data_IF_163335340488
#
_entry.id   IF_163335340488
#
_cell.length_a   1.000
_cell.length_b   1.000
_cell.length_c   1.000
_cell.angle_alpha   90.00
_cell.angle_beta   90.00
_cell.angle_gamma   90.00
#
_symmetry.space_group_name_H-M   'P 1'
#
loop_
_entity.id
_entity.type
_entity.pdbx_description
1 polymer ?
#
# COMPACT_ATOMS: atom_id res chain seq x y z
N UNK A 1 7.17 -5.21 4.93
CA UNK A 1 5.40 -5.28 4.14
C UNK A 1 6.15 -5.90 3.25
N UNK A 2 5.53 -6.96 2.30
CA UNK A 2 6.43 -7.26 0.84
C UNK A 2 5.97 -6.05 0.33
N UNK A 3 5.26 -5.37 -0.42
CA UNK A 3 4.94 -3.67 -0.99
C UNK A 3 6.35 -3.06 -0.54
N UNK A 4 6.65 -2.93 0.35
CA UNK A 4 7.94 -2.05 0.35
C UNK A 4 9.05 -2.66 0.16
N UNK A 5 9.06 -4.42 0.47
CA UNK A 5 10.44 -4.73 -0.27
C UNK A 5 10.48 -4.83 -1.54
N UNK A 6 9.47 -5.04 -2.04
CA UNK A 6 9.11 -4.82 -4.12
C UNK A 6 9.56 -3.49 -3.92
N UNK A 7 9.04 -2.62 -3.49
CA UNK A 7 9.31 -0.92 -4.01
C UNK A 7 11.04 -0.60 -3.78
N UNK A 8 11.47 -1.58 -2.51
CA UNK A 8 13.21 -0.94 -2.36
C UNK A 8 13.62 -1.98 -3.35
N UNK A 9 13.66 -3.06 -3.79
CA UNK A 9 14.17 -3.87 -5.02
C UNK A 9 14.56 -2.88 -6.10
N UNK A 10 12.74 -2.56 -6.51
CA UNK A 10 12.37 -1.59 -7.58
C UNK A 10 12.96 -0.35 -7.53
N UNK A 11 13.39 0.22 -6.47
CA UNK A 11 14.61 1.33 -6.54
C UNK A 11 15.82 1.08 -6.74
N UNK A 12 16.66 -0.03 -6.59
CA UNK A 12 17.65 -0.42 -6.10
C UNK A 12 18.33 -0.65 -7.53
N UNK A 13 17.55 -1.64 -8.35
CA UNK A 13 17.77 -1.78 -9.53
C UNK A 13 17.22 -0.81 -11.01
N UNK A 14 17.16 0.12 -10.22
CA UNK A 14 16.88 1.38 -10.99
C UNK A 14 18.51 2.51 -10.67
N UNK A 15 18.80 2.37 -9.56
CA UNK A 15 20.36 2.87 -8.95
C UNK A 15 21.61 1.77 -10.15
N UNK A 16 20.99 0.72 -10.17
CA UNK A 16 21.96 -0.42 -10.92
C UNK A 16 22.45 0.18 -12.31
N UNK A 17 20.63 0.57 -13.16
CA UNK A 17 20.88 0.79 -14.43
C UNK A 17 21.71 2.01 -14.64
N UNK A 18 21.46 3.07 -13.37
CA UNK A 18 22.17 4.54 -13.83
C UNK A 18 23.55 3.94 -13.68
N UNK A 19 23.98 3.55 -12.55
CA UNK A 19 25.54 2.85 -12.23
C UNK A 19 25.87 2.60 -13.39
N UNK A 20 25.18 1.52 -14.14
CA UNK A 20 26.10 0.36 -15.45
C UNK A 20 25.54 1.68 -16.42
N UNK A 21 24.97 2.49 -16.60
CA UNK A 21 24.77 3.98 -17.81
C UNK A 21 25.57 4.73 -17.51
N UNK A 22 26.07 4.83 -17.07
CA UNK A 22 27.00 6.16 -16.45
C UNK A 22 28.66 5.64 -16.45
N UNK A 23 29.10 4.23 -16.52
CA UNK A 23 30.01 3.26 -16.23
C UNK A 23 30.10 3.42 -17.91
N UNK A 24 29.76 2.88 -18.74
CA UNK A 24 29.38 2.79 -20.17
C UNK A 24 29.31 3.78 -20.71
N UNK A 25 28.63 5.18 -20.54
CA UNK A 25 29.11 6.33 -21.23
C UNK A 25 30.52 6.67 -20.95
N UNK A 26 31.29 6.82 -20.09
CA UNK A 26 32.40 6.45 -19.23
C UNK A 26 33.20 6.16 -20.64
N UNK A 27 32.91 4.46 -20.40
CA UNK A 27 33.96 3.90 -21.60
C UNK A 27 33.79 3.87 -23.03
N UNK A 28 32.62 4.54 -23.65
CA UNK A 28 32.54 4.68 -25.04
C UNK A 28 32.82 6.25 -25.47
N UNK A 29 32.65 7.05 -24.22
CA UNK A 29 33.65 8.48 -24.57
C UNK A 29 34.91 8.10 -24.61
N UNK A 30 35.87 7.34 -23.59
CA UNK A 30 37.11 7.38 -23.84
C UNK A 30 37.78 6.71 -24.85
N UNK A 31 37.00 5.52 -25.14
CA UNK A 31 37.09 4.97 -26.33
C UNK A 31 37.33 5.84 -27.71
N UNK A 32 36.33 6.52 -27.72
CA UNK A 32 35.48 7.52 -28.60
C UNK A 32 37.01 8.69 -29.04
N UNK A 33 37.21 9.27 -27.94
CA UNK A 33 38.19 10.10 -27.57
C UNK A 33 39.74 9.64 -28.15
N UNK A 34 40.36 8.27 -27.79
CA UNK A 34 41.36 7.68 -28.25
C UNK A 34 41.49 7.34 -29.58
N UNK A 35 40.50 7.15 -30.08
CA UNK A 35 39.81 6.89 -31.54
C UNK A 35 40.46 8.26 -32.25
N UNK A 36 39.53 9.38 -31.58
CA UNK A 36 39.93 10.54 -32.28
C UNK A 36 40.75 11.23 -32.58
N UNK A 37 42.08 11.00 -31.19
CA UNK A 37 43.24 11.38 -31.25
C UNK A 37 44.66 10.56 -32.02
N UNK A 38 44.14 9.45 -32.07
CA UNK A 38 45.00 8.55 -33.00
C UNK A 38 44.75 9.10 -34.66
N UNK A 39 43.65 9.11 -34.72
CA UNK A 39 43.21 9.75 -36.34
C UNK A 39 43.84 11.26 -36.45
N UNK A 40 44.08 12.20 -35.84
CA UNK A 40 45.09 13.19 -35.83
C UNK A 40 45.89 12.93 -36.13
N UNK A 41 46.64 12.68 -35.20
CA UNK A 41 48.24 12.09 -35.19
C UNK A 41 48.33 11.40 -36.69
N UNK A 42 47.40 10.34 -36.88
CA UNK A 42 48.07 9.52 -38.47
C UNK A 42 47.98 10.51 -39.26
N UNK A 43 47.03 11.56 -39.18
CA UNK A 43 46.82 12.46 -40.69
C UNK A 43 47.36 13.75 -40.84
N UNK A 44 48.32 13.71 -39.28
CA UNK A 44 48.96 14.20 -39.33
C UNK A 44 50.72 14.14 -40.08
N UNK A 45 50.65 12.67 -39.65
CA UNK A 45 51.81 12.06 -40.59
C UNK A 45 52.68 11.55 -42.01
N UNK A 46 51.08 11.39 -42.36
CA UNK A 46 51.11 11.29 -44.00
C UNK A 46 50.62 11.94 -45.28
N UNK A 47 51.58 13.17 -44.63
CA UNK A 47 51.75 14.06 -46.03
C UNK A 47 52.13 13.65 -47.40
N UNK A 48 52.50 12.42 -47.25
CA UNK A 48 53.67 11.81 -48.05
C UNK A 48 53.59 10.41 -48.37
N UNK A 49 52.74 10.39 -49.53
CA UNK A 49 52.56 8.72 -49.70
C UNK A 49 52.13 9.43 -51.29
N UNK A 50 53.19 8.53 -52.66
CA UNK A 50 53.14 8.69 -53.58
C UNK A 50 52.18 7.68 -54.12
N UNK A 51 51.21 6.37 -53.87
CA UNK A 51 50.98 5.33 -54.34
C UNK A 51 49.40 5.55 -54.33
N UNK A 52 48.60 6.07 -55.50
CA UNK A 52 47.32 5.95 -55.38
C UNK A 52 45.83 4.98 -55.04
N UNK A 53 46.31 4.03 -55.30
CA UNK A 53 45.34 2.91 -55.02
C UNK A 53 45.32 2.35 -53.45
N UNK A 54 46.75 2.44 -52.70
CA UNK A 54 46.94 2.20 -51.17
C UNK A 54 46.39 3.48 -50.49
N UNK A 55 46.65 5.07 -51.08
CA UNK A 55 46.20 5.46 -50.77
C UNK A 55 44.35 5.77 -50.67
N UNK A 56 43.80 5.36 -51.46
CA UNK A 56 42.68 5.25 -51.28
C UNK A 56 42.03 4.28 -50.08
N UNK A 57 42.35 2.74 -50.47
CA UNK A 57 42.01 1.93 -49.24
C UNK A 57 42.84 2.78 -47.75
N UNK A 58 43.73 3.49 -47.61
CA UNK A 58 44.23 4.33 -46.20
C UNK A 58 42.95 5.34 -45.87
N UNK A 59 42.72 5.93 -46.73
CA UNK A 59 41.46 7.06 -46.52
C UNK A 59 40.40 6.60 -46.36
N UNK A 60 39.95 5.52 -46.72
CA UNK A 60 39.14 4.44 -46.66
C UNK A 60 38.91 4.50 -44.91
N UNK A 61 40.13 3.65 -44.67
CA UNK A 61 40.19 3.18 -42.85
C UNK A 61 40.16 4.00 -41.70
N UNK A 62 40.69 5.80 -42.25
CA UNK A 62 40.66 6.70 -42.04
C UNK A 62 38.88 7.03 -41.67
N UNK A 63 38.42 7.12 -42.43
CA UNK A 63 36.94 7.94 -42.43
C UNK A 63 36.17 6.61 -41.84
N UNK A 64 36.32 5.41 -42.17
CA UNK A 64 35.79 4.68 -40.84
C UNK A 64 35.82 4.62 -39.67
N UNK A 65 37.16 4.76 -39.28
CA UNK A 65 37.52 5.14 -37.86
C UNK A 65 37.12 6.18 -37.34
N UNK A 66 36.80 7.19 -38.28
CA UNK A 66 36.17 8.71 -37.61
C UNK A 66 34.45 8.45 -37.21
N UNK A 67 33.82 7.62 -38.15
CA UNK A 67 32.63 7.40 -38.21
C UNK A 67 31.97 6.71 -36.94
N UNK A 68 33.13 5.40 -36.91
CA UNK A 68 32.95 4.91 -35.85
C UNK A 68 33.42 5.12 -34.12
N UNK A 69 34.22 6.58 -34.29
CA UNK A 69 34.92 7.41 -32.90
C UNK A 69 33.44 8.35 -33.26
N UNK A 70 32.73 9.09 -34.09
CA UNK A 70 31.64 10.01 -33.73
C UNK A 70 30.45 9.22 -33.39
N UNK A 71 30.02 7.46 -33.10
CA UNK A 71 28.74 6.71 -33.08
C UNK A 71 29.50 6.67 -32.24
N UNK A 72 30.31 5.99 -31.06
CA UNK A 72 30.41 5.93 -29.78
C UNK A 72 30.51 7.53 -29.19
N UNK A 73 30.53 8.68 -29.43
CA UNK A 73 30.65 10.02 -28.18
C UNK A 73 29.37 10.05 -28.80
N UNK A 74 28.60 9.64 -29.70
CA UNK A 74 27.32 9.95 -30.06
C UNK A 74 26.41 9.09 -28.88
N UNK A 75 26.39 7.78 -28.71
CA UNK A 75 26.40 7.05 -27.56
C UNK A 75 26.81 7.53 -26.07
N UNK A 76 27.67 7.73 -26.20
CA UNK A 76 28.14 8.29 -24.86
C UNK A 76 27.20 9.19 -24.45
N UNK A 77 26.75 10.21 -25.47
CA UNK A 77 25.69 11.37 -25.19
C UNK A 77 24.45 10.98 -24.82
N UNK A 78 23.52 9.75 -25.40
CA UNK A 78 22.78 9.87 -24.86
C UNK A 78 22.20 8.75 -24.11
N UNK A 79 23.44 8.22 -23.44
CA UNK A 79 23.59 7.39 -21.88
C UNK A 79 23.52 8.56 -20.87
N UNK A 80 24.23 9.60 -21.17
CA UNK A 80 24.28 10.37 -20.13
C UNK A 80 23.01 11.71 -20.18
N UNK A 81 22.05 11.55 -21.00
CA UNK A 81 20.94 12.04 -21.10
C UNK A 81 20.01 11.36 -20.53
N UNK A 82 20.01 9.79 -20.61
CA UNK A 82 19.41 9.08 -20.15
C UNK A 82 19.09 9.27 -18.71
N UNK A 83 20.58 9.10 -17.71
CA UNK A 83 21.35 9.23 -17.04
C UNK A 83 20.72 10.35 -15.99
N UNK A 84 20.57 11.58 -17.11
CA UNK A 84 20.36 13.25 -16.55
C UNK A 84 19.18 13.05 -15.62
N UNK A 85 18.51 13.95 -16.48
CA UNK A 85 16.96 14.85 -16.11
C UNK A 85 16.25 13.91 -15.80
N UNK A 86 15.78 13.20 -17.14
CA UNK A 86 14.73 11.99 -17.05
C UNK A 86 14.91 11.11 -16.23
N UNK A 87 15.91 10.01 -15.89
CA UNK A 87 15.83 8.98 -14.52
C UNK A 87 15.85 9.96 -13.43
N UNK A 88 15.92 10.58 -12.85
CA UNK A 88 16.02 11.58 -11.34
C UNK A 88 14.43 12.35 -11.36
N UNK A 89 13.93 12.54 -12.52
CA UNK A 89 12.37 12.85 -12.37
C UNK A 89 11.41 11.39 -12.00
N UNK A 90 11.56 10.84 -13.13
CA UNK A 90 11.17 8.91 -13.07
C UNK A 90 11.47 8.64 -11.51
N UNK A 91 12.49 8.63 -10.86
CA UNK A 91 12.70 7.87 -9.79
C UNK A 91 11.65 8.67 -8.78
N UNK A 92 11.65 10.55 -9.21
CA UNK A 92 10.62 11.18 -7.70
C UNK A 92 9.32 10.89 -7.74
N UNK A 93 8.94 10.61 -9.15
CA UNK A 93 7.88 10.19 -9.26
C UNK A 93 7.16 9.69 -9.07
N UNK A 94 7.95 8.11 -8.74
CA UNK A 94 7.79 6.55 -8.52
C UNK A 94 7.55 7.42 -6.98
N UNK A 95 9.15 7.83 -6.00
CA UNK A 95 9.40 7.70 -4.44
C UNK A 95 7.72 8.48 -4.44
N UNK A 96 7.51 9.76 -5.05
CA UNK A 96 5.95 10.86 -4.17
C UNK A 96 5.15 9.31 -4.00
N UNK A 97 4.35 8.69 -5.55
CA UNK A 97 3.44 8.00 -5.51
C UNK A 97 3.41 6.86 -4.45
N UNK A 98 4.96 5.88 -4.41
CA UNK A 98 4.78 5.03 -3.27
C UNK A 98 4.43 5.53 -2.04
N UNK A 99 5.04 7.05 -1.87
CA UNK A 99 4.56 7.15 -0.46
C UNK A 99 3.01 7.85 0.11
N UNK A 100 2.91 7.73 -1.27
CA UNK A 100 1.15 8.49 -0.81
C UNK A 100 0.70 7.22 -0.79
N UNK A 101 0.91 6.27 -1.64
CA UNK A 101 0.14 5.15 -1.64
C UNK A 101 0.39 4.13 -0.16
N UNK A 102 1.34 4.29 0.21
CA UNK A 102 1.61 3.70 1.61
C UNK A 102 1.13 4.43 3.07
N UNK A 103 0.81 6.18 3.02
CA UNK A 103 -0.22 6.40 3.53
C UNK A 103 -1.66 6.16 3.68
N UNK A 104 -2.06 6.14 2.38
CA UNK A 104 -3.31 5.81 2.15
C UNK A 104 -3.52 4.15 2.87
N UNK A 105 -2.72 3.46 2.32
CA UNK A 105 -2.56 2.27 2.75
C UNK A 105 -2.70 1.88 4.35
N UNK A 106 -1.65 2.95 5.12
CA UNK A 106 -1.72 3.04 6.43
C UNK A 106 -3.12 3.45 6.93
N UNK A 107 -3.54 4.11 6.51
CA UNK A 107 -4.78 5.23 6.75
C UNK A 107 -5.81 4.27 6.83
N UNK A 108 -6.15 3.60 5.54
CA UNK A 108 -7.35 2.23 5.59
C UNK A 108 -7.11 1.22 6.51
N UNK A 109 -6.11 0.49 6.50
CA UNK A 109 -5.90 -0.70 7.77
C UNK A 109 -5.86 -0.06 8.80
N UNK A 110 -5.63 1.33 9.52
CA UNK A 110 -5.71 1.70 10.78
C UNK A 110 -7.55 1.97 10.39
N UNK A 111 -8.26 2.40 10.06
CA UNK A 111 -9.62 2.73 9.61
C UNK A 111 -10.54 1.07 10.50
N UNK A 112 -9.78 0.20 9.48
CA UNK A 112 -10.27 -1.27 9.96
C UNK A 112 -9.80 -1.78 11.22
N UNK A 113 -8.72 -1.69 11.67
CA UNK A 113 -8.42 -1.90 13.21
C UNK A 113 -9.56 -1.04 14.18
N UNK A 114 -9.25 0.31 14.23
CA UNK A 114 -10.06 0.52 14.54
C UNK A 114 -11.32 0.40 14.91
N UNK A 115 -12.06 0.11 13.57
CA UNK A 115 -13.97 -0.33 13.69
C UNK A 115 -13.82 -1.64 14.51
N UNK A 116 -12.72 -2.46 14.19
CA UNK A 116 -12.96 -3.50 14.62
C UNK A 116 -12.86 -3.51 16.11
N UNK A 117 -11.89 -2.62 16.66
CA UNK A 117 -11.26 -2.57 18.56
C UNK A 117 -13.34 -2.00 18.95
N UNK A 118 -13.89 -1.01 18.01
CA UNK A 118 -14.67 -0.32 18.61
C UNK A 118 -16.23 -1.55 18.56
N UNK A 119 -16.09 -2.30 17.74
CA UNK A 119 -16.96 -3.86 17.26
C UNK A 119 -16.72 -4.74 18.65
N UNK A 120 -15.20 -4.82 19.25
CA UNK A 120 -14.93 -5.42 20.12
C UNK A 120 -15.88 -4.88 21.64
N UNK A 121 -15.06 -3.81 21.63
CA UNK A 121 -16.13 -3.20 23.13
C UNK A 121 -17.86 -2.99 22.90
N UNK A 122 -18.58 -2.97 22.21
CA UNK A 122 -19.81 -3.14 21.76
C UNK A 122 -20.27 -4.36 21.94
N UNK A 123 -19.63 -5.37 21.98
CA UNK A 123 -19.45 -6.81 21.60
C UNK A 123 -19.53 -7.15 23.78
N UNK A 124 -18.43 -6.71 24.20
CA UNK A 124 -18.34 -7.20 25.25
C UNK A 124 -19.63 -6.04 25.99
N UNK A 125 -19.96 -4.80 25.58
CA UNK A 125 -21.20 -4.33 26.35
C UNK A 125 -22.49 -4.79 26.48
N UNK A 126 -22.65 -5.55 25.51
CA UNK A 126 -23.61 -7.01 24.93
C UNK A 126 -23.69 -7.86 25.79
N UNK A 127 -22.77 -8.81 25.92
CA UNK A 127 -22.07 -9.77 26.94
C UNK A 127 -22.59 -9.54 28.44
N UNK A 128 -21.93 -8.05 28.89
CA UNK A 128 -22.51 -7.57 30.23
C UNK A 128 -23.76 -7.58 30.22
N UNK A 129 -24.58 -7.03 29.79
CA UNK A 129 -26.24 -6.64 29.58
C UNK A 129 -26.82 -7.88 29.37
N UNK A 130 -26.33 -9.15 28.66
CA UNK A 130 -27.54 -9.75 28.29
C UNK A 130 -27.02 -11.00 29.76
N UNK A 131 -25.81 -11.03 30.42
CA UNK A 131 -25.90 -11.52 31.81
C UNK A 131 -26.52 -10.79 32.76
N UNK A 132 -26.40 -9.33 33.03
CA UNK A 132 -27.79 -8.74 34.12
C UNK A 132 -29.02 -9.05 33.67
N UNK A 133 -29.37 -8.98 32.25
CA UNK A 133 -30.62 -9.63 32.25
C UNK A 133 -31.05 -10.77 32.81
N UNK A 134 -30.45 -11.42 32.54
CA UNK A 134 -30.30 -12.89 33.02
C UNK A 134 -30.32 -13.40 34.49
N UNK A 135 -29.61 -12.28 35.41
CA UNK A 135 -29.77 -12.76 36.45
C UNK A 135 -31.28 -11.85 37.10
N UNK A 136 -31.39 -10.62 36.47
CA UNK A 136 -32.50 -10.41 37.12
C UNK A 136 -33.88 -11.08 36.42
N UNK A 137 -33.68 -11.82 35.86
CA UNK A 137 -34.84 -12.71 35.26
C UNK A 137 -35.41 -14.00 36.27
N UNK A 138 -33.68 -14.61 36.52
CA UNK A 138 -33.72 -15.12 38.03
C UNK A 138 -34.39 -14.82 39.08
N UNK A 139 -34.04 -13.60 39.46
CA UNK A 139 -34.71 -13.08 40.76
C UNK A 139 -35.94 -12.87 40.56
N UNK A 140 -36.49 -12.41 39.66
CA UNK A 140 -37.49 -12.02 39.00
C UNK A 140 -38.71 -13.63 39.18
N UNK A 141 -37.88 -14.55 38.37
CA UNK A 141 -38.78 -15.95 38.99
C UNK A 141 -38.89 -16.68 40.13
N UNK A 142 -38.11 -16.18 40.88
CA UNK A 142 -37.85 -16.65 41.95
C UNK A 142 -39.09 -15.64 43.45
N UNK A 143 -38.77 -14.48 43.11
CA UNK A 143 -39.68 -13.54 43.65
C UNK A 143 -41.35 -13.91 43.17
N UNK A 144 -41.49 -14.44 42.16
CA UNK A 144 -43.09 -14.58 41.84
C UNK A 144 -43.03 -16.33 42.03
N UNK A 145 -42.42 -16.99 42.19
CA UNK A 145 -42.76 -18.29 42.77
C UNK A 145 -42.60 -18.61 44.34
N UNK A 146 -42.12 -17.18 44.90
CA UNK A 146 -42.30 -17.11 46.48
C UNK A 146 -43.55 -16.74 46.70
N UNK A 147 -44.30 -16.01 45.80
CA UNK A 147 -45.52 -15.19 45.84
C UNK A 147 -46.31 -15.77 45.89
N UNK A 148 -46.30 -17.28 44.68
CA UNK A 148 -46.92 -18.15 44.45
C UNK A 148 -47.41 -19.00 45.82
N UNK A 149 -46.24 -19.47 46.35
CA UNK A 149 -46.38 -20.05 47.89
C UNK A 149 -46.42 -19.61 48.32
N UNK A 150 -46.96 -18.21 48.81
CA UNK A 150 -47.22 -17.68 49.99
C UNK A 150 -48.55 -17.49 50.25
N UNK A 151 -49.24 -17.45 48.69
CA UNK A 151 -50.31 -17.09 48.48
C UNK A 151 -51.81 -18.02 49.24
N UNK A 152 -51.09 -18.95 49.76
CA UNK A 152 -52.42 -19.81 51.01
C UNK A 152 -51.58 -19.58 52.27
N UNK A 153 -50.66 -18.49 52.73
CA UNK A 153 -50.30 -18.18 53.92
C UNK A 153 -50.86 -17.64 54.62
N UNK A 154 -51.08 -17.72 56.14
CA UNK A 154 -51.73 -16.79 57.38
C UNK A 154 -51.54 -15.57 57.38
N UNK A 155 -50.17 -15.22 56.82
CA UNK A 155 -49.07 -14.24 57.40
C UNK A 155 -50.12 -12.72 57.00
N UNK A 156 -49.56 -11.48 57.06
CA UNK A 156 -49.27 -10.35 56.86
C UNK A 156 -48.60 -10.05 56.27
N UNK A 157 -47.77 -10.82 55.47
CA UNK A 157 -46.48 -10.00 54.44
C UNK A 157 -46.81 -10.41 53.13
N UNK A 158 -48.21 -10.63 52.99
CA UNK A 158 -48.20 -10.89 51.61
C UNK A 158 -47.91 -9.23 50.67
N UNK A 159 -48.74 -8.46 51.12
CA UNK A 159 -48.20 -7.41 50.42
C UNK A 159 -47.37 -6.43 50.35
N UNK A 160 -45.92 -6.94 51.27
CA UNK A 160 -44.63 -6.86 50.99
C UNK A 160 -43.97 -7.72 50.00
N UNK A 161 -44.76 -8.69 50.08
CA UNK A 161 -43.93 -9.55 48.63
C UNK A 161 -44.37 -9.18 47.20
N UNK A 162 -45.94 -8.47 47.40
CA UNK A 162 -46.28 -8.28 45.97
C UNK A 162 -45.86 -7.02 45.83
N UNK A 163 -45.32 -6.14 46.61
CA UNK A 163 -44.52 -4.92 46.20
C UNK A 163 -43.19 -4.92 45.87
N UNK A 164 -42.34 -6.20 46.77
CA UNK A 164 -41.09 -6.76 45.89
C UNK A 164 -41.17 -7.15 44.53
N UNK A 165 -42.08 -8.25 44.02
CA UNK A 165 -42.04 -8.91 42.95
C UNK A 165 -42.28 -7.50 41.86
N UNK A 166 -43.34 -7.25 42.45
CA UNK A 166 -43.77 -5.71 41.45
C UNK A 166 -42.25 -5.05 41.03
N UNK A 167 -41.08 -4.59 41.98
CA UNK A 167 -40.35 -4.09 41.89
C UNK A 167 -39.10 -5.17 41.02
N UNK A 168 -39.00 -6.04 41.46
CA UNK A 168 -38.21 -7.07 40.71
C UNK A 168 -38.48 -7.05 39.19
N UNK A 169 -40.14 -7.08 38.62
CA UNK A 169 -40.55 -7.11 37.84
C UNK A 169 -40.52 -5.61 36.51
N UNK A 170 -40.36 -4.79 37.02
CA UNK A 170 -40.03 -3.60 36.84
C UNK A 170 -38.54 -3.18 36.46
N UNK A 171 -37.34 -4.09 37.22
CA UNK A 171 -36.57 -3.84 36.78
C UNK A 171 -35.89 -4.89 35.72
N UNK A 172 -36.54 -5.95 35.44
CA UNK A 172 -36.68 -7.16 34.78
C UNK A 172 -36.66 -5.86 33.54
N UNK A 173 -37.72 -5.53 33.41
CA UNK A 173 -38.19 -5.04 31.91
C UNK A 173 -36.96 -3.79 31.96
N UNK A 174 -36.35 -3.00 32.63
CA UNK A 174 -35.40 -2.19 32.17
C UNK A 174 -34.36 -2.92 32.00
N UNK A 175 -34.05 -4.21 32.53
CA UNK A 175 -32.74 -4.96 31.90
C UNK A 175 -33.20 -5.05 30.93
N UNK A 176 -34.00 -5.76 30.31
CA UNK A 176 -34.64 -6.07 28.54
C UNK A 176 -34.73 -5.39 27.95
N UNK A 177 -35.07 -3.92 28.09
CA UNK A 177 -34.95 -2.68 26.91
C UNK A 177 -33.50 -2.24 27.17
N UNK A 178 -32.62 -2.67 28.00
CA UNK A 178 -31.19 -1.93 27.89
C UNK A 178 -30.48 -3.07 26.97
N UNK A 179 -30.80 -4.50 26.99
CA UNK A 179 -30.25 -5.80 26.25
C UNK A 179 -30.61 -5.78 24.89
N UNK A 180 -31.57 -5.15 24.50
CA UNK A 180 -32.33 -4.70 23.49
C UNK A 180 -31.70 -3.49 22.65
N UNK A 181 -31.23 -2.71 23.29
CA UNK A 181 -30.80 -1.65 22.64
C UNK A 181 -29.29 -2.34 22.41
N UNK A 182 -28.56 -2.55 23.21
CA UNK A 182 -27.20 -3.22 23.18
C UNK A 182 -27.07 -4.19 22.01
N UNK A 183 -27.98 -5.02 21.71
CA UNK A 183 -28.16 -5.58 21.13
C UNK A 183 -28.81 -5.19 19.93
N UNK A 184 -28.94 -4.07 19.08
CA UNK A 184 -29.24 -3.76 18.23
C UNK A 184 -28.35 -2.51 17.68
N UNK A 185 -27.10 -2.38 18.44
CA UNK A 185 -26.02 -1.51 18.34
C UNK A 185 -25.29 -2.35 18.01
N UNK A 186 -25.13 -3.65 18.52
CA UNK A 186 -23.97 -4.85 18.56
C UNK A 186 -24.08 -5.29 16.89
N UNK A 187 -25.49 -5.81 16.47
CA UNK A 187 -26.04 -5.78 15.33
C UNK A 187 -26.03 -5.10 13.90
N UNK A 188 -25.78 -3.94 14.46
CA UNK A 188 -25.62 -2.93 13.62
C UNK A 188 -24.22 -2.86 13.56
N UNK A 189 -23.22 -2.69 14.57
CA UNK A 189 -21.81 -2.41 14.66
C UNK A 189 -20.71 -3.58 13.80
N UNK A 190 -21.26 -4.69 13.82
CA UNK A 190 -21.05 -6.09 13.12
C UNK A 190 -21.65 -5.98 11.46
N UNK A 191 -22.57 -5.88 11.25
CA UNK A 191 -23.30 -5.15 9.47
C UNK A 191 -21.85 -4.62 9.47
N UNK A 192 -21.84 -3.20 9.58
CA UNK A 192 -21.12 -2.37 8.91
C UNK A 192 -19.12 -2.67 9.20
N UNK A 193 -19.07 -3.13 10.28
CA UNK A 193 -17.70 -4.03 10.34
C UNK A 193 -17.24 -4.71 9.03
N UNK A 194 -18.70 -5.33 8.82
CA UNK A 194 -18.12 -6.80 7.66
C UNK A 194 -18.37 -5.61 6.49
N UNK A 195 -19.12 -4.70 6.23
CA UNK A 195 -19.02 -3.92 4.87
C UNK A 195 -17.73 -3.50 4.82
N UNK A 196 -17.45 -2.77 6.01
CA UNK A 196 -15.94 -2.38 5.73
C UNK A 196 -14.66 -3.14 5.35
N UNK A 197 -14.99 -4.08 5.74
CA UNK A 197 -14.07 -5.72 5.98
C UNK A 197 -13.71 -5.61 4.28
N UNK A 198 -15.24 -6.56 3.57
CA UNK A 198 -15.26 -6.17 2.37
C UNK A 198 -15.17 -5.54 1.35
N UNK A 199 -15.09 -4.34 1.44
CA UNK A 199 -14.95 -2.86 1.13
C UNK A 199 -13.43 -2.76 0.98
N UNK A 200 -12.62 -3.18 2.12
CA UNK A 200 -10.79 -2.99 2.20
C UNK A 200 -10.67 -4.07 0.91
N UNK A 201 -10.99 -5.04 0.88
CA UNK A 201 -10.44 -6.58 0.19
C UNK A 201 -10.81 -6.29 -1.34
N UNK A 202 -12.01 -6.38 -1.51
CA UNK A 202 -12.55 -6.18 -2.92
C UNK A 202 -12.37 -4.43 -3.72
N UNK A 203 -11.95 -3.45 -2.75
CA UNK A 203 -11.77 -2.48 -3.41
C UNK A 203 -10.80 -1.01 -2.85
N UNK A 204 -10.47 -1.01 -2.55
CA UNK A 204 -9.51 -0.38 -1.28
C UNK A 204 -7.86 -1.02 -1.65
N UNK A 205 -7.59 -2.47 -0.87
CA UNK A 205 -6.13 -2.87 -1.35
C UNK A 205 -6.15 -3.03 -2.91
N UNK A 206 -7.00 -3.30 -4.01
CA UNK A 206 -6.53 -3.48 -5.12
C UNK A 206 -6.33 -2.31 -5.93
N UNK A 207 -7.14 -0.92 -5.42
CA UNK A 207 -7.10 -0.04 -5.80
C UNK A 207 -5.74 0.70 -5.82
N UNK A 208 -5.11 0.52 -4.17
CA UNK A 208 -4.29 0.77 -3.73
C UNK A 208 -2.79 0.36 -3.91
N UNK A 209 -2.96 -1.01 -4.57
CA UNK A 209 -1.83 -1.63 -5.46
C UNK A 209 -1.50 -1.23 -6.69
N UNK A 210 -3.17 -1.28 -7.32
CA UNK A 210 -2.73 -0.78 -8.92
C UNK A 210 -2.36 0.38 -8.74
N UNK A 211 -2.37 1.64 -7.95
CA UNK A 211 -1.84 3.16 -7.85
C UNK A 211 -0.40 3.12 -7.86
N UNK A 212 -0.45 2.23 -7.07
CA UNK A 212 1.18 2.17 -6.63
C UNK A 212 2.06 1.10 -7.85
N UNK A 213 1.38 0.53 -8.69
CA UNK A 213 1.87 -0.14 -9.56
C UNK A 213 2.01 0.38 -10.92
N UNK A 214 0.86 0.94 -11.09
CA UNK A 214 0.27 1.30 -12.87
C UNK A 214 0.82 2.42 -13.56
N UNK A 215 2.11 3.03 -13.21
CA UNK A 215 3.14 4.01 -14.66
C UNK A 215 4.05 3.15 -15.33
N UNK A 216 4.22 2.15 -14.52
CA UNK A 216 5.16 1.11 -15.60
C UNK A 216 4.60 0.94 -17.08
N UNK A 217 3.35 0.70 -17.29
CA UNK A 217 2.71 0.25 -18.93
C UNK A 217 2.65 1.99 -19.25
N UNK A 218 2.45 3.23 -19.39
CA UNK A 218 1.93 4.12 -20.04
C UNK A 218 2.97 4.97 -20.51
N UNK A 219 4.18 4.82 -20.59
CA UNK A 219 5.44 4.92 -21.16
C UNK A 219 5.81 4.18 -22.72
N UNK A 220 5.36 3.17 -22.45
CA UNK A 220 5.71 2.09 -23.85
C UNK A 220 4.53 2.56 -25.16
N UNK A 221 3.53 3.23 -24.71
CA UNK A 221 2.46 3.94 -25.80
C UNK A 221 2.58 5.45 -26.07
N UNK A 222 3.91 5.85 -26.47
CA UNK A 222 3.75 6.76 -27.64
C UNK A 222 4.84 6.46 -29.00
N UNK A 223 4.37 6.32 -29.71
CA UNK A 223 5.06 5.63 -31.28
C UNK A 223 5.77 7.17 -31.92
N UNK A 224 7.04 7.15 -31.92
CA UNK A 224 7.61 7.72 -32.51
C UNK A 224 7.84 7.06 -34.11
#
# INVERSE_FOLDING_TARGET
SKLQTKQHQDTELLEEIRTFSKQRAAIEKEYGQVSTHKLFYYCQSISVCVFRSVFGVWRSVVDVTAQSAASRLAAAEEYRQLIGQASRSHRNAKDIRTKRGLERLQRVQGEVVDAMQELHRIKKSYHQHSHNANVAREKAADAQTRARKSEHGIFHFKTGLHKMTTKLSSRLRECDNRLTEVRNEYLLALSAVNGQYQHYYTDDLPHIMKVTHTHTQKMNLKPV
#
